data_IF_447154032735
#
_entry.id   IF_447154032735
#
_cell.length_a   1.000
_cell.length_b   1.000
_cell.length_c   1.000
_cell.angle_alpha   90.00
_cell.angle_beta   90.00
_cell.angle_gamma   90.00
#
_symmetry.space_group_name_H-M   'P 1'
#
loop_
_entity.id
_entity.type
_entity.pdbx_description
1 polymer ?
#
# COMPACT_ATOMS: atom_id res chain seq x y z
N UNK A 1 5.37 -9.59 8.84
CA UNK A 1 5.58 -10.06 7.71
C UNK A 1 6.26 -9.14 6.77
N UNK A 2 7.65 -9.45 5.82
CA UNK A 2 7.98 -9.04 5.21
C UNK A 2 7.72 -9.02 3.85
N UNK A 3 7.31 -7.72 3.81
CA UNK A 3 6.79 -7.44 2.43
C UNK A 3 7.20 -7.61 1.14
N UNK A 4 8.91 -7.80 1.11
CA UNK A 4 9.65 -7.67 -0.10
C UNK A 4 9.66 -9.03 -1.38
N UNK A 5 8.95 -9.83 -0.62
CA UNK A 5 8.84 -11.13 -1.71
C UNK A 5 7.59 -10.70 -2.40
N UNK A 6 6.85 -9.90 -2.15
CA UNK A 6 5.34 -9.30 -2.80
C UNK A 6 4.87 -7.93 -3.28
N UNK A 7 5.94 -7.62 -2.80
CA UNK A 7 5.66 -5.64 -3.56
C UNK A 7 7.36 -5.42 -4.50
N UNK A 8 6.55 -4.86 -5.70
CA UNK A 8 7.56 -5.10 -6.24
C UNK A 8 7.28 -3.41 -7.43
N UNK A 9 8.70 -2.93 -7.68
CA UNK A 9 8.16 -1.44 -8.53
C UNK A 9 9.18 -1.66 -9.46
N UNK A 10 8.89 -1.83 -10.83
CA UNK A 10 9.43 -1.42 -12.07
C UNK A 10 9.28 -0.25 -12.99
N UNK A 11 9.83 -0.11 -13.71
CA UNK A 11 10.24 1.30 -14.63
C UNK A 11 9.19 1.77 -15.40
N UNK A 12 8.70 -0.20 -16.09
CA UNK A 12 7.97 -0.44 -17.19
C UNK A 12 6.42 -0.94 -16.91
N UNK A 13 6.59 -0.76 -15.84
CA UNK A 13 4.98 -0.96 -15.14
C UNK A 13 4.60 -0.07 -14.43
N UNK A 14 3.12 0.93 -14.39
CA UNK A 14 2.68 1.61 -13.79
C UNK A 14 3.29 2.94 -13.53
N UNK A 15 4.57 3.51 -14.22
CA UNK A 15 5.53 4.24 -13.79
C UNK A 15 6.74 3.76 -12.75
N UNK A 16 6.34 2.59 -12.25
CA UNK A 16 7.64 2.61 -11.65
C UNK A 16 6.86 2.38 -10.31
N UNK A 17 5.69 2.73 -9.99
CA UNK A 17 4.96 2.85 -8.98
C UNK A 17 4.93 1.33 -8.15
N UNK A 18 5.11 1.02 -6.85
CA UNK A 18 4.66 -0.48 -5.74
C UNK A 18 3.43 -0.90 -6.24
N UNK A 19 4.00 -1.71 -6.75
CA UNK A 19 2.30 -2.99 -7.18
C UNK A 19 2.99 -4.49 -6.28
N UNK A 20 1.67 -5.20 -6.58
CA UNK A 20 1.47 -6.40 -6.28
C UNK A 20 2.64 -7.49 -7.18
N UNK A 21 3.12 -8.13 -6.89
CA UNK A 21 4.25 -8.68 -7.86
C UNK A 21 3.12 -9.66 -8.55
N UNK A 22 3.59 -9.78 -9.48
CA UNK A 22 2.89 -11.00 -11.13
C UNK A 22 1.32 -10.07 -11.39
N UNK A 23 1.29 -8.79 -10.97
CA UNK A 23 -0.06 -8.05 -11.19
C UNK A 23 0.21 -6.55 -11.85
N UNK A 24 -1.22 -6.08 -11.90
CA UNK A 24 -0.75 -4.71 -12.18
C UNK A 24 -1.90 -3.68 -11.30
N UNK A 25 -1.74 -4.73 -10.18
CA UNK A 25 -2.41 -3.87 -9.15
C UNK A 25 -1.57 -2.77 -8.30
N UNK A 26 -1.62 -2.27 -8.04
CA UNK A 26 -0.98 -0.86 -7.52
C UNK A 26 -1.26 -0.90 -5.88
N UNK A 27 -0.40 -0.62 -5.26
CA UNK A 27 -0.10 -0.23 -3.87
C UNK A 27 -0.96 1.19 -3.77
N UNK A 28 -1.10 1.95 -3.99
CA UNK A 28 -2.28 3.14 -3.80
C UNK A 28 -3.65 2.98 -4.27
N UNK A 29 -3.61 1.80 -5.44
CA UNK A 29 -4.90 1.05 -5.70
C UNK A 29 -5.94 0.46 -4.43
N UNK A 30 -4.92 -0.80 -4.18
CA UNK A 30 -5.46 -0.93 -3.49
C UNK A 30 -6.24 -0.38 -1.81
N UNK A 31 -5.05 0.76 -1.27
CA UNK A 31 -5.27 1.19 -0.27
C UNK A 31 -6.28 2.71 -0.81
N UNK A 32 -6.52 2.90 -1.69
CA UNK A 32 -8.14 3.39 -2.50
C UNK A 32 -9.13 2.61 -2.06
N UNK A 33 -9.29 1.75 -2.55
CA UNK A 33 -10.21 0.99 -2.16
C UNK A 33 -10.55 0.27 -0.62
N UNK A 34 -10.22 0.18 0.43
CA UNK A 34 -9.98 0.25 1.70
C UNK A 34 -10.18 1.83 2.39
N UNK A 35 -9.74 2.76 1.44
CA UNK A 35 -10.28 3.87 2.00
C UNK A 35 -11.49 4.50 1.87
N UNK A 36 -12.15 3.41 0.79
CA UNK A 36 -13.72 3.77 0.01
C UNK A 36 -14.49 2.88 1.05
N UNK A 37 -13.97 2.06 1.55
CA UNK A 37 -14.68 1.47 2.48
C UNK A 37 -14.56 -0.05 2.02
N UNK A 38 -13.95 -0.69 1.34
CA UNK A 38 -14.28 -1.75 0.88
C UNK A 38 -13.57 -2.50 2.11
N UNK A 39 -13.97 -3.86 2.55
CA UNK A 39 -13.45 -4.73 3.09
C UNK A 39 -12.61 -5.88 2.68
N UNK A 40 -11.88 -6.47 3.59
CA UNK A 40 -10.79 -7.61 2.67
C UNK A 40 -11.58 -8.42 1.50
N UNK A 41 -12.46 -8.77 2.04
CA UNK A 41 -13.93 -9.97 1.64
C UNK A 41 -14.25 -9.75 -0.08
N UNK A 42 -14.26 -8.32 0.15
CA UNK A 42 -15.01 -7.59 -1.15
C UNK A 42 -13.77 -7.49 -2.14
N UNK A 43 -12.68 -7.23 -1.27
CA UNK A 43 -11.64 -6.75 -2.19
C UNK A 43 -10.88 -8.47 -3.04
N UNK A 44 -11.16 -8.92 -2.18
CA UNK A 44 -10.67 -10.76 -2.30
C UNK A 44 -11.54 -11.26 -3.43
N UNK A 45 -12.83 -10.98 -3.29
CA UNK A 45 -13.53 -11.67 -4.19
C UNK A 45 -13.73 -11.06 -5.70
N UNK A 46 -13.24 -9.40 -5.60
CA UNK A 46 -13.44 -8.95 -6.79
C UNK A 46 -12.27 -8.86 -7.70
N UNK A 47 -11.43 -9.34 -7.19
CA UNK A 47 -9.72 -9.89 -7.76
C UNK A 47 -9.17 -10.79 -7.28
N UNK A 48 -9.83 -12.25 -7.68
CA UNK A 48 -9.51 -13.70 -7.72
C UNK A 48 -7.93 -14.19 -7.07
N UNK A 49 -7.42 -13.30 -8.02
CA UNK A 49 -5.85 -13.99 -8.04
C UNK A 49 -4.90 -13.41 -7.10
N UNK A 50 -5.64 -12.13 -5.92
CA UNK A 50 -4.79 -11.53 -5.26
C UNK A 50 -5.12 -12.41 -3.68
N UNK A 51 -4.01 -12.53 -3.24
CA UNK A 51 -4.25 -13.11 -1.84
C UNK A 51 -4.51 -12.66 -0.57
N UNK A 52 -4.46 -13.41 0.70
CA UNK A 52 -4.96 -12.41 2.04
C UNK A 52 -3.68 -12.03 2.21
N UNK A 53 -2.75 -13.06 2.09
CA UNK A 53 -1.51 -12.66 1.89
C UNK A 53 -0.80 -11.19 1.39
N UNK A 54 -1.27 -11.08 -0.08
CA UNK A 54 -0.54 -10.13 -0.58
C UNK A 54 -1.47 -8.42 -0.35
N UNK A 55 -2.61 -8.59 0.33
CA UNK A 55 -2.92 -7.67 0.78
C UNK A 55 -2.46 -7.09 2.30
N UNK A 56 -2.13 -8.06 2.80
CA UNK A 56 -1.34 -7.92 4.25
C UNK A 56 0.03 -7.25 3.99
N UNK A 57 0.85 -7.54 2.69
CA UNK A 57 1.89 -7.06 2.15
C UNK A 57 2.01 -5.65 2.33
N UNK A 58 0.62 -5.01 1.13
CA UNK A 58 0.66 -4.07 1.34
C UNK A 58 0.70 -3.16 2.17
N UNK A 59 -0.13 -3.77 3.01
CA UNK A 59 -0.41 -2.76 4.43
C UNK A 59 1.24 -2.86 5.49
N UNK A 60 1.89 -3.98 5.69
CA UNK A 60 3.25 -3.46 6.05
C UNK A 60 4.10 -2.73 4.91
N UNK A 61 3.81 -2.95 3.55
CA UNK A 61 4.29 -1.76 2.82
C UNK A 61 4.57 -0.46 2.95
N UNK A 62 3.17 -0.11 3.40
CA UNK A 62 2.39 1.21 3.84
C UNK A 62 2.55 1.58 4.85
N UNK A 63 3.05 0.57 5.83
CA UNK A 63 3.05 0.47 7.02
C UNK A 63 4.98 1.06 6.91
N UNK A 64 5.69 -0.03 6.60
CA UNK A 64 7.46 0.42 6.82
C UNK A 64 7.79 1.85 5.95
N UNK A 65 6.68 2.32 5.10
CA UNK A 65 7.43 3.99 4.29
C UNK A 65 6.66 4.87 5.38
N UNK A 66 5.79 4.99 6.06
CA UNK A 66 5.11 5.88 7.11
C UNK A 66 6.31 5.64 8.33
N UNK A 67 6.55 4.74 8.49
CA UNK A 67 7.77 4.62 9.72
C UNK A 67 9.16 5.17 9.33
N UNK A 68 9.42 5.10 7.85
CA UNK A 68 10.61 5.45 7.82
C UNK A 68 10.25 7.05 7.10
N UNK A 69 9.16 7.61 6.94
CA UNK A 69 9.02 8.53 6.43
C UNK A 69 8.87 9.99 7.47
N UNK A 70 10.59 10.29 7.23
CA UNK A 70 10.42 11.62 8.18
C UNK A 70 9.48 12.91 7.94
N UNK A 71 9.27 12.93 6.28
CA UNK A 71 8.22 14.18 5.75
C UNK A 71 7.24 14.20 6.66
N UNK A 72 6.33 13.34 6.12
CA UNK A 72 4.91 12.94 7.22
C UNK A 72 4.89 13.69 8.68
N UNK A 73 5.71 12.93 9.37
CA UNK A 73 6.15 12.99 10.71
C UNK A 73 6.21 14.55 11.37
N UNK A 74 6.91 14.84 10.38
CA UNK A 74 7.78 16.24 10.57
C UNK A 74 6.47 17.14 10.07
N UNK A 75 5.74 17.18 9.18
CA UNK A 75 4.68 17.88 8.75
C UNK A 75 3.26 18.17 10.01
N UNK A 76 3.17 16.49 10.32
CA UNK A 76 2.44 15.93 11.84
C UNK A 76 2.86 16.96 12.92
N UNK A 77 3.96 17.05 13.23
CA UNK A 77 4.61 17.70 14.06
C UNK A 77 4.49 19.57 13.85
N UNK A 78 4.92 19.71 13.28
CA UNK A 78 4.17 21.38 12.69
C UNK A 78 3.04 21.71 12.38
N UNK A 79 1.87 20.96 11.82
CA UNK A 79 0.44 21.37 11.89
C UNK A 79 0.18 21.38 13.69
N UNK A 80 0.48 20.42 14.76
CA UNK A 80 -0.06 20.65 15.71
C UNK A 80 0.90 21.82 16.41
N UNK A 81 1.74 21.86 16.50
CA UNK A 81 2.67 23.26 17.21
C UNK A 81 1.81 24.46 16.86
N UNK A 82 0.88 24.59 15.70
CA UNK A 82 0.16 25.73 15.33
C UNK A 82 -1.24 26.04 15.89
N UNK A 83 -1.23 24.49 16.73
CA UNK A 83 -2.66 24.02 17.53
C UNK A 83 -2.19 24.94 18.64
#
# INVERSE_FOLDING_TARGET
>A
MDWKDRIVATPDTLFGKPRIKGTRIGVEFVMQLFASGWTEAQVLESYHHLTREDLQAVFAFVHDCIKDEGFIMHHLIDEASVV
#
